data_IF_974450332318
#
_entry.id   IF_974450332318
#
_cell.length_a   1.000
_cell.length_b   1.000
_cell.length_c   1.000
_cell.angle_alpha   90.00
_cell.angle_beta   90.00
_cell.angle_gamma   90.00
#
_symmetry.space_group_name_H-M   'P 1'
#
loop_
_entity.id
_entity.type
_entity.pdbx_description
1 polymer ?
#
# COMPACT_ATOMS: atom_id res chain seq x y z
N UNK A 1 -12.91 5.25 -15.11
CA UNK A 1 -14.07 6.07 -16.00
C UNK A 1 -14.82 4.79 -16.60
N UNK A 2 -15.07 3.49 -16.22
CA UNK A 2 -16.25 2.46 -16.77
C UNK A 2 -17.28 2.38 -15.75
N UNK A 3 -16.40 2.89 -14.34
CA UNK A 3 -17.71 2.91 -12.94
C UNK A 3 -18.82 1.40 -12.76
N UNK A 4 -17.67 0.38 -12.72
CA UNK A 4 -18.15 -0.36 -12.94
C UNK A 4 -17.64 -1.48 -11.56
N UNK A 5 -17.02 -1.02 -10.75
CA UNK A 5 -16.41 -1.54 -9.33
C UNK A 5 -16.22 -0.44 -8.29
N UNK A 6 -16.21 -1.19 -7.46
CA UNK A 6 -15.67 0.17 -6.37
C UNK A 6 -14.13 -0.08 -6.64
N UNK A 7 -13.70 1.13 -5.87
CA UNK A 7 -11.89 1.50 -5.99
C UNK A 7 -11.32 2.13 -4.76
N UNK A 8 -10.14 1.18 -4.80
CA UNK A 8 -9.32 2.38 -3.69
C UNK A 8 -8.28 2.39 -4.11
N UNK A 9 -8.16 3.95 -4.16
CA UNK A 9 -7.12 4.76 -5.07
C UNK A 9 -5.69 5.31 -4.12
N UNK A 10 -4.96 5.14 -4.26
CA UNK A 10 -3.40 5.98 -3.50
C UNK A 10 -3.34 6.51 -4.48
N UNK A 11 -3.77 8.14 -3.67
CA UNK A 11 -3.41 9.42 -4.44
C UNK A 11 -2.44 10.06 -3.98
N UNK A 12 -1.10 10.34 -4.20
CA UNK A 12 0.12 11.41 -4.58
C UNK A 12 -0.76 12.96 -4.43
N UNK A 13 -0.71 13.89 -2.97
CA UNK A 13 -1.38 14.97 -3.67
C UNK A 13 -2.83 15.41 -3.96
N UNK A 14 -3.68 14.42 -3.93
CA UNK A 14 -5.14 14.70 -4.28
C UNK A 14 -5.53 14.56 -5.56
N UNK A 15 -4.61 14.62 -6.66
CA UNK A 15 -4.60 15.35 -7.79
C UNK A 15 -6.18 14.30 -8.09
N UNK A 16 -5.82 12.57 -8.29
CA UNK A 16 -7.02 11.65 -9.13
C UNK A 16 -8.19 12.32 -7.66
N UNK A 17 -7.83 12.44 -7.21
CA UNK A 17 -9.62 12.76 -6.35
C UNK A 17 -10.35 13.80 -6.90
N UNK A 18 -9.63 15.15 -7.04
CA UNK A 18 -9.81 16.31 -7.61
C UNK A 18 -10.67 16.43 -9.02
N UNK A 19 -9.57 14.93 -9.73
CA UNK A 19 -9.99 15.14 -11.30
C UNK A 19 -11.40 14.49 -11.35
N UNK A 20 -11.64 13.44 -10.54
CA UNK A 20 -12.12 12.22 -10.68
C UNK A 20 -13.64 12.36 -9.56
N UNK A 21 -13.32 12.65 -8.31
CA UNK A 21 -14.50 12.57 -7.53
C UNK A 21 -15.80 13.30 -7.54
N UNK A 22 -16.04 14.35 -8.68
CA UNK A 22 -17.20 14.60 -8.75
C UNK A 22 -18.22 13.94 -9.79
N UNK A 23 -17.03 12.94 -10.77
CA UNK A 23 -17.31 12.15 -11.60
C UNK A 23 -18.11 10.71 -10.98
N UNK A 24 -17.29 10.51 -10.28
CA UNK A 24 -17.90 9.06 -9.36
C UNK A 24 -18.93 9.38 -8.65
N UNK A 25 -18.98 10.33 -7.71
CA UNK A 25 -20.17 10.49 -7.25
C UNK A 25 -21.81 10.78 -8.24
N UNK A 26 -21.35 11.20 -8.95
CA UNK A 26 -22.41 11.35 -10.05
C UNK A 26 -22.62 9.85 -10.85
N UNK A 27 -22.13 8.87 -10.64
CA UNK A 27 -21.97 7.88 -10.97
C UNK A 27 -22.76 6.96 -10.05
N UNK A 28 -22.94 7.54 -8.96
CA UNK A 28 -23.58 6.92 -7.59
C UNK A 28 -22.58 5.91 -6.62
N UNK A 29 -21.43 6.53 -6.52
CA UNK A 29 -20.42 6.33 -5.77
C UNK A 29 -20.53 6.85 -4.31
N UNK A 30 -20.23 6.65 -3.30
CA UNK A 30 -19.81 7.03 -1.67
C UNK A 30 -18.54 7.34 -1.88
N UNK A 31 -17.73 8.47 -2.03
CA UNK A 31 -16.48 8.61 -1.92
C UNK A 31 -16.30 8.69 -0.69
N UNK A 32 -15.25 8.01 0.13
CA UNK A 32 -14.46 7.74 0.84
C UNK A 32 -13.47 8.79 1.46
N UNK A 33 -12.66 9.80 1.90
CA UNK A 33 -11.53 9.93 1.69
C UNK A 33 -10.90 10.04 3.32
N UNK A 34 -9.38 9.16 3.24
CA UNK A 34 -8.07 8.76 4.66
C UNK A 34 -7.46 10.19 3.92
N UNK A 35 -7.30 11.18 4.44
CA UNK A 35 -6.60 12.37 3.94
C UNK A 35 -5.25 12.87 5.03
N UNK A 36 -4.14 12.35 5.04
CA UNK A 36 -2.92 12.61 5.60
C UNK A 36 -2.44 13.53 5.23
N UNK A 37 -2.82 14.26 4.09
CA UNK A 37 -2.19 15.84 4.14
C UNK A 37 -3.01 16.81 4.72
N UNK A 38 -4.26 16.56 4.54
CA UNK A 38 -5.23 17.78 6.11
C UNK A 38 -6.26 17.05 6.34
N UNK A 39 -5.20 16.65 7.48
CA UNK A 39 -6.28 15.46 8.38
C UNK A 39 -7.46 15.80 9.32
N UNK A 40 -7.78 17.14 9.07
CA UNK A 40 -8.95 17.90 9.50
C UNK A 40 -10.18 17.82 8.63
N UNK A 41 -9.79 17.07 7.58
CA UNK A 41 -10.64 17.05 6.46
C UNK A 41 -11.01 15.48 6.04
N UNK A 42 -10.32 14.66 7.11
CA UNK A 42 -10.40 12.80 6.44
C UNK A 42 -12.06 12.48 7.15
N UNK A 43 -11.94 11.34 6.20
CA UNK A 43 -12.96 10.45 7.73
C UNK A 43 -12.19 10.19 8.49
N UNK A 44 -12.44 9.43 9.46
CA UNK A 44 -12.16 8.59 10.45
C UNK A 44 -11.61 7.47 9.99
N UNK A 45 -10.95 6.74 10.52
CA UNK A 45 -10.44 5.53 10.33
C UNK A 45 -10.02 4.79 11.71
N UNK A 46 -10.71 3.75 12.15
CA UNK A 46 -9.97 3.32 13.60
C UNK A 46 -9.76 1.86 13.39
N UNK A 47 -8.45 1.94 13.28
CA UNK A 47 -7.95 0.18 13.14
C UNK A 47 -8.81 -0.87 14.33
N UNK A 48 -9.08 -0.31 15.37
CA UNK A 48 -9.72 -1.59 16.39
C UNK A 48 -10.83 -2.39 15.72
N UNK A 49 -11.79 -1.39 14.79
CA UNK A 49 -12.84 -1.79 13.88
C UNK A 49 -12.85 -3.11 13.84
N UNK A 50 -11.82 -3.13 12.98
CA UNK A 50 -11.84 -4.51 11.93
C UNK A 50 -11.26 -5.53 12.99
N UNK A 51 -10.78 -5.05 14.07
CA UNK A 51 -10.05 -6.56 14.81
C UNK A 51 -11.50 -7.56 15.26
N UNK A 52 -11.43 -8.90 14.46
CA UNK A 52 -12.34 -9.81 14.70
C UNK A 52 -11.60 -10.96 15.77
N UNK A 53 -10.45 -11.27 15.64
CA UNK A 53 -9.94 -11.89 16.30
C UNK A 53 -8.65 -12.24 16.95
N UNK A 54 -7.88 -12.99 18.00
CA UNK A 54 -6.67 -12.43 18.15
C UNK A 54 -5.68 -12.38 17.20
N UNK A 55 -5.01 -13.34 16.12
CA UNK A 55 -4.75 -13.14 14.78
C UNK A 55 -5.14 -11.68 14.01
N UNK A 56 -5.77 -11.28 14.39
CA UNK A 56 -6.02 -9.50 13.33
C UNK A 56 -5.61 -8.55 14.64
N UNK A 57 -5.41 -9.14 16.13
CA UNK A 57 -4.74 -8.12 16.58
C UNK A 57 -3.34 -8.33 16.72
N UNK A 58 -2.87 -9.60 16.50
CA UNK A 58 -1.64 -9.61 15.95
C UNK A 58 -0.46 -8.87 14.71
N UNK A 59 -1.45 -8.95 13.87
CA UNK A 59 -1.37 -8.44 12.70
C UNK A 59 -1.19 -7.12 12.69
N UNK A 60 -2.11 -6.75 13.50
CA UNK A 60 -1.90 -4.96 13.81
C UNK A 60 -0.85 -4.63 14.06
N UNK A 61 -0.39 -5.49 15.18
CA UNK A 61 0.45 -5.12 16.08
C UNK A 61 2.10 -4.85 15.20
N UNK A 62 2.23 -6.37 14.69
CA UNK A 62 3.49 -6.36 13.61
C UNK A 62 3.27 -5.38 12.52
N UNK A 63 2.24 -5.34 12.06
CA UNK A 63 2.54 -4.31 10.78
C UNK A 63 2.71 -2.91 11.56
N UNK A 64 2.14 -2.41 12.54
CA UNK A 64 2.57 -0.91 13.02
C UNK A 64 4.44 -1.31 13.10
N UNK A 65 4.76 -1.94 14.02
CA UNK A 65 5.89 -1.86 14.70
C UNK A 65 7.01 -2.07 13.27
N UNK A 66 6.36 -3.17 12.13
CA UNK A 66 7.29 -2.43 10.84
C UNK A 66 7.47 -1.68 10.27
N UNK A 67 6.33 -1.14 10.16
CA UNK A 67 5.95 0.22 8.91
C UNK A 67 6.60 1.56 10.06
N UNK A 68 6.72 1.37 10.89
CA UNK A 68 7.33 2.47 12.07
C UNK A 68 8.83 2.31 12.46
N UNK A 69 9.27 1.20 11.90
CA UNK A 69 10.58 0.94 11.75
C UNK A 69 11.45 1.90 11.13
N UNK A 70 12.46 2.80 11.29
CA UNK A 70 13.14 3.69 10.43
C UNK A 70 13.87 2.86 9.09
N UNK A 71 14.27 3.34 8.15
CA UNK A 71 14.67 2.52 6.66
C UNK A 71 16.29 2.83 7.34
N UNK A 72 17.00 1.51 6.99
CA UNK A 72 18.64 1.88 7.25
C UNK A 72 18.72 1.21 8.72
N UNK A 73 17.80 1.23 9.64
CA UNK A 73 18.07 1.25 10.97
C UNK A 73 17.91 -0.99 11.46
N UNK A 74 18.54 -1.66 11.02
CA UNK A 74 18.96 -2.87 11.32
C UNK A 74 19.16 -2.84 12.88
N UNK A 75 18.11 -2.45 14.02
CA UNK A 75 18.33 -2.53 15.41
C UNK A 75 19.51 -4.25 15.81
N UNK A 76 20.52 -3.55 16.28
CA UNK A 76 21.75 -4.04 16.55
C UNK A 76 21.04 -5.63 17.55
N UNK A 77 19.20 -5.39 18.15
CA UNK A 77 18.89 -6.10 18.81
C UNK A 77 17.84 -6.35 19.04
N UNK A 78 17.56 -7.26 18.82
CA UNK A 78 15.55 -7.51 17.96
C UNK A 78 15.23 -7.44 19.32
N UNK A 79 15.87 -7.31 20.43
CA UNK A 79 14.91 -7.60 22.11
C UNK A 79 13.84 -6.54 22.42
N UNK A 80 14.56 -5.63 21.99
CA UNK A 80 13.50 -4.09 22.52
C UNK A 80 12.15 -4.07 21.76
N UNK A 81 12.52 -4.43 20.23
CA UNK A 81 11.00 -4.17 19.80
C UNK A 81 10.37 -5.46 19.64
N UNK A 82 10.56 -6.45 20.36
CA UNK A 82 10.13 -7.87 20.42
C UNK A 82 9.31 -7.41 21.86
N UNK A 83 10.26 -7.10 22.70
CA UNK A 83 9.35 -6.78 24.37
C UNK A 83 8.56 -5.39 23.95
N UNK A 84 8.87 -4.65 23.29
CA UNK A 84 7.85 -3.40 23.10
C UNK A 84 6.40 -3.80 22.27
N UNK A 85 6.44 -4.89 21.77
CA UNK A 85 5.37 -5.23 20.64
C UNK A 85 4.84 -6.33 21.65
N UNK A 86 5.46 -7.24 23.04
CA UNK A 86 4.44 -7.70 23.69
C UNK A 86 3.96 -6.80 24.85
N UNK A 87 4.51 -6.04 24.99
CA UNK A 87 3.42 -5.09 25.74
C UNK A 87 2.16 -4.18 25.54
N UNK A 88 2.24 -4.00 24.06
CA UNK A 88 1.33 -3.48 22.68
C UNK A 88 0.58 -4.09 22.83
N UNK A 89 0.78 -5.52 22.59
CA UNK A 89 -0.53 -6.73 22.66
C UNK A 89 -0.88 -6.91 23.85
N UNK A 90 -0.70 -7.05 25.42
CA UNK A 90 -0.96 -6.48 26.08
C UNK A 90 -1.85 -5.94 25.84
N UNK A 91 -1.91 -4.79 25.79
CA UNK A 91 -2.78 -3.52 25.93
C UNK A 91 -3.99 -3.57 24.81
N UNK A 92 -3.34 -3.51 23.60
CA UNK A 92 -4.59 -3.78 22.14
C UNK A 92 -5.40 -5.19 22.76
N UNK A 93 -4.85 -6.18 23.26
CA UNK A 93 -5.98 -7.26 23.67
C UNK A 93 -6.78 -6.96 24.82
N UNK A 94 -5.95 -6.12 25.60
CA UNK A 94 -7.16 -5.69 27.01
C UNK A 94 -8.23 -4.76 26.16
N UNK A 95 -7.82 -3.74 25.48
CA UNK A 95 -8.87 -2.36 24.95
C UNK A 95 -9.66 -3.70 23.77
N UNK A 96 -9.41 -4.52 23.48
CA UNK A 96 -10.08 -5.14 22.17
C UNK A 96 -11.70 -5.99 23.13
N UNK A 97 -11.11 -6.69 24.39
CA UNK A 97 -11.91 -7.87 25.07
C UNK A 97 -12.55 -6.84 25.94
N UNK A 98 -12.31 -5.98 26.99
CA UNK A 98 -12.41 -5.70 28.15
C UNK A 98 -13.29 -3.94 27.76
N UNK A 99 -12.45 -3.41 27.41
CA UNK A 99 -13.07 -1.85 27.29
C UNK A 99 -14.58 -1.45 26.11
N UNK A 100 -15.02 -0.68 26.26
CA UNK A 100 -16.23 -0.51 25.20
C UNK A 100 -15.58 0.24 24.23
N UNK A 101 -16.46 0.41 23.24
CA UNK A 101 -16.14 0.40 21.57
C UNK A 101 -15.71 2.35 21.68
N UNK A 102 -15.91 2.47 22.22
CA UNK A 102 -15.61 4.03 21.75
C UNK A 102 -13.87 4.34 22.57
N UNK A 103 -13.64 3.60 23.99
CA UNK A 103 -12.24 3.07 24.07
C UNK A 103 -11.31 2.90 23.37
N UNK A 104 -11.72 1.33 22.62
CA UNK A 104 -11.17 0.90 21.59
C UNK A 104 -10.42 1.75 20.57
N UNK A 105 -9.72 2.30 20.66
CA UNK A 105 -8.61 3.56 19.90
C UNK A 105 -7.03 3.23 20.54
N UNK A 106 -6.07 4.14 19.50
CA UNK A 106 -4.86 4.28 19.92
C UNK A 106 -4.48 5.18 20.99
N UNK A 107 -5.74 6.37 21.00
CA UNK A 107 -5.57 7.45 21.74
C UNK A 107 -5.34 6.64 23.58
N UNK A 108 -6.52 6.05 23.72
CA UNK A 108 -6.37 4.87 24.94
C UNK A 108 -5.32 3.84 24.72
N UNK A 109 -4.37 3.11 23.97
CA UNK A 109 -2.84 3.16 24.27
C UNK A 109 -2.47 3.77 24.88
N UNK A 110 -2.37 4.42 24.25
CA UNK A 110 -1.33 6.20 25.16
C UNK A 110 -2.03 6.70 26.36
N UNK A 111 -3.09 6.49 26.57
CA UNK A 111 -3.16 6.65 28.07
C UNK A 111 -2.87 5.32 28.82
N UNK A 112 -3.06 4.28 28.36
CA UNK A 112 -2.30 3.06 29.63
C UNK A 112 -1.48 2.57 29.49
N UNK A 113 -0.44 3.46 28.64
CA UNK A 113 0.59 3.58 28.33
C UNK A 113 1.60 4.54 29.47
N UNK A 114 1.09 5.83 29.60
CA UNK A 114 1.07 6.76 30.62
C UNK A 114 0.99 6.51 32.01
N UNK A 115 -0.03 5.82 31.96
CA UNK A 115 -0.75 5.32 33.45
C UNK A 115 0.16 4.14 34.09
N UNK A 116 1.26 3.43 33.11
CA UNK A 116 2.17 2.58 33.17
C UNK A 116 3.07 2.79 33.58
N UNK A 117 3.67 4.25 33.53
CA UNK A 117 4.90 4.83 33.55
C UNK A 117 5.59 4.98 34.64
N UNK A 118 6.76 4.15 34.82
CA UNK A 118 7.80 3.55 35.87
C UNK A 118 8.69 5.29 36.32
N UNK A 119 7.93 6.01 36.67
CA UNK A 119 8.47 7.16 37.37
C UNK A 119 9.72 7.10 38.19
N UNK A 120 9.64 6.31 39.45
CA UNK A 120 10.53 6.14 40.66
C UNK A 120 11.25 4.34 40.00
N UNK A 121 12.42 4.65 39.70
CA UNK A 121 12.75 2.79 39.20
C UNK A 121 12.99 1.84 40.82
N UNK A 122 13.30 2.97 41.98
CA UNK A 122 13.26 2.03 43.27
C UNK A 122 12.15 1.98 44.24
N UNK A 123 11.28 2.72 43.49
CA UNK A 123 9.48 2.49 44.10
C UNK A 123 9.09 1.27 43.92
N UNK A 124 8.85 0.43 44.54
CA UNK A 124 8.26 -0.56 44.58
C UNK A 124 6.08 -0.84 43.76
N UNK A 125 5.68 0.17 44.35
CA UNK A 125 4.33 0.62 44.49
C UNK A 125 3.75 0.04 43.04
N UNK A 126 2.73 -1.04 42.82
CA UNK A 126 2.30 -1.20 40.97
C UNK A 126 1.39 0.36 40.78
N UNK A 127 1.65 0.69 39.41
CA UNK A 127 1.29 1.77 38.86
C UNK A 127 0.15 1.20 38.68
N UNK A 128 -0.89 2.57 37.91
CA UNK A 128 -2.54 1.92 37.68
C UNK A 128 -2.78 1.10 36.30
N UNK A 129 -1.63 1.21 35.60
CA UNK A 129 -2.03 0.07 34.66
C UNK A 129 -1.68 -1.50 35.24
N UNK A 130 -0.74 -1.46 36.59
CA UNK A 130 -0.36 -2.83 37.37
C UNK A 130 -1.81 -3.22 37.84
N UNK A 131 -1.66 -2.20 38.04
CA UNK A 131 -3.29 -2.50 39.12
C UNK A 131 -4.96 -2.75 38.16
N UNK A 132 -4.71 -2.67 36.83
CA UNK A 132 -5.61 -2.97 35.69
C UNK A 132 -5.45 -3.77 35.65
N UNK A 133 -4.72 -4.97 35.24
CA UNK A 133 -4.01 -6.36 35.09
C UNK A 133 -4.13 -6.48 36.30
N UNK A 134 -3.72 -6.93 37.20
CA UNK A 134 -4.22 -7.61 38.73
C UNK A 134 -5.90 -7.81 39.08
N UNK A 135 -6.38 -6.47 38.58
CA UNK A 135 -8.02 -6.93 38.91
C UNK A 135 -8.46 -7.61 37.72
N UNK A 136 -7.70 -7.41 36.30
CA UNK A 136 -8.36 -8.71 35.00
C UNK A 136 -8.02 -10.07 35.60
N UNK A 137 -6.82 -10.28 36.45
CA UNK A 137 -6.32 -11.46 36.68
C UNK A 137 -7.02 -12.01 37.71
N UNK A 138 -7.97 -11.25 38.77
CA UNK A 138 -8.98 -11.64 39.52
C UNK A 138 -10.00 -11.92 38.33
N UNK A 139 -10.76 -11.35 37.43
CA UNK A 139 -11.87 -11.83 37.17
C UNK A 139 -11.36 -12.58 36.25
N UNK A 140 -10.71 -12.74 35.40
CA UNK A 140 -10.49 -14.05 34.35
C UNK A 140 -9.16 -14.35 33.71
N UNK A 141 -8.26 -15.04 35.13
CA UNK A 141 -6.96 -15.73 35.06
C UNK A 141 -6.25 -15.96 33.30
N UNK A 142 -7.38 -16.85 32.94
CA UNK A 142 -7.01 -16.79 31.62
C UNK A 142 -6.24 -16.12 29.95
N UNK A 143 -7.14 -14.78 30.66
CA UNK A 143 -6.89 -14.07 29.70
C UNK A 143 -6.00 -14.10 28.35
N UNK A 144 -6.18 -13.60 27.86
CA UNK A 144 -4.90 -13.78 26.65
C UNK A 144 -3.89 -12.50 26.58
N UNK A 145 -4.61 -11.12 26.96
CA UNK A 145 -4.07 -9.71 27.70
C UNK A 145 -2.85 -10.42 28.29
N UNK A 146 -3.37 -10.98 29.76
CA UNK A 146 -2.27 -10.91 31.36
C UNK A 146 -0.98 -11.95 30.28
N UNK A 147 -1.26 -12.77 29.25
CA UNK A 147 0.04 -13.86 29.14
C UNK A 147 0.79 -12.65 28.45
N UNK A 148 0.69 -11.71 27.77
CA UNK A 148 1.68 -10.89 27.36
C UNK A 148 1.81 -9.96 28.26
N UNK A 149 1.21 -9.71 28.95
CA UNK A 149 1.60 -8.62 30.29
C UNK A 149 2.54 -9.34 31.52
N UNK A 150 2.26 -10.58 31.68
CA UNK A 150 2.96 -11.02 32.46
C UNK A 150 4.77 -11.55 31.87
N UNK A 151 4.91 -11.55 30.13
CA UNK A 151 5.61 -11.94 29.63
C UNK A 151 6.76 -10.31 29.52
N UNK A 152 6.22 -9.44 29.45
CA UNK A 152 6.37 -7.91 29.40
C UNK A 152 7.19 -7.61 30.87
N UNK A 153 6.21 -7.64 32.32
CA UNK A 153 6.93 -7.40 33.44
C UNK A 153 7.89 -8.59 34.12
N UNK A 154 8.35 -9.20 33.32
CA UNK A 154 8.71 -10.72 34.01
C UNK A 154 10.52 -9.80 33.92
N UNK A 155 10.44 -8.69 33.51
CA UNK A 155 12.07 -7.85 33.54
C UNK A 155 11.77 -6.90 34.89
N UNK A 156 13.26 -6.46 35.26
CA UNK A 156 13.36 -6.11 36.34
C UNK A 156 12.97 -4.18 35.96
N UNK A 157 13.01 -3.65 36.97
CA UNK A 157 12.21 -2.02 36.18
C UNK A 157 13.07 -1.09 35.41
N UNK A 158 14.03 -1.65 36.17
CA UNK A 158 15.08 -0.39 34.55
C UNK A 158 14.73 -1.15 32.97
N UNK A 159 14.37 -2.60 33.23
CA UNK A 159 14.15 -3.16 31.77
C UNK A 159 13.27 -2.54 31.62
N UNK A 160 12.17 -2.96 32.09
CA UNK A 160 10.40 -2.12 31.59
C UNK A 160 10.47 -0.90 31.45
N UNK A 161 11.27 0.29 32.62
CA UNK A 161 11.10 1.67 31.36
C UNK A 161 11.95 1.78 30.28
N UNK A 162 12.46 1.11 30.34
CA UNK A 162 13.37 1.23 28.54
C UNK A 162 12.60 0.28 26.95
N UNK A 163 11.34 -0.51 27.97
CA UNK A 163 10.64 -1.41 26.81
C UNK A 163 9.47 -0.02 26.69
N UNK A 164 8.90 0.52 28.11
CA UNK A 164 8.26 1.60 27.55
C UNK A 164 8.42 2.57 26.82
N UNK A 165 10.05 3.01 27.09
CA UNK A 165 9.96 4.28 26.35
C UNK A 165 10.09 3.97 24.73
N UNK A 166 10.66 2.58 24.28
CA UNK A 166 10.68 1.86 23.05
C UNK A 166 8.90 2.00 22.10
N UNK A 167 8.77 1.62 23.13
CA UNK A 167 6.88 1.74 23.18
C UNK A 167 6.31 2.76 22.50
N UNK A 168 6.76 3.59 23.49
CA UNK A 168 6.74 5.31 23.35
C UNK A 168 7.40 6.31 21.89
N UNK A 169 8.11 5.75 22.00
CA UNK A 169 8.86 6.07 20.48
C UNK A 169 8.31 5.60 19.55
N UNK A 170 7.99 4.23 19.25
CA UNK A 170 7.36 3.68 18.18
C UNK A 170 5.72 4.65 17.83
N UNK A 171 5.14 5.17 19.18
CA UNK A 171 3.64 5.52 18.55
C UNK A 171 3.49 6.77 18.90
N UNK A 172 4.98 7.38 19.08
CA UNK A 172 5.63 8.97 19.18
C UNK A 172 3.87 9.45 18.88
N UNK A 173 3.40 9.76 17.25
CA UNK A 173 2.57 10.24 16.74
C UNK A 173 0.98 10.55 17.11
N UNK A 174 0.90 9.04 17.62
CA UNK A 174 -0.43 9.20 17.99
C UNK A 174 -0.37 10.50 19.34
N UNK A 175 0.58 11.09 19.70
CA UNK A 175 0.59 11.98 20.52
C UNK A 175 0.12 13.50 19.95
N UNK A 176 0.02 13.15 18.04
CA UNK A 176 0.01 14.30 17.96
C UNK A 176 -2.51 14.82 17.85
N UNK A 177 -2.53 15.67 18.27
CA UNK A 177 -4.26 15.82 18.37
C UNK A 177 -4.96 15.37 16.46
N UNK A 178 -4.54 15.86 16.02
CA UNK A 178 -5.34 15.47 15.33
C UNK A 178 -4.99 13.91 14.03
N UNK A 179 -4.02 13.42 14.88
CA UNK A 179 -4.04 11.53 14.48
C UNK A 179 -4.88 11.00 15.22
N UNK A 180 -4.47 11.78 16.79
CA UNK A 180 -5.20 11.38 17.51
C UNK A 180 -7.01 11.02 17.36
N UNK A 181 -7.21 12.19 16.96
CA UNK A 181 -8.90 12.49 16.18
C UNK A 181 -9.62 11.65 15.19
N UNK A 182 -8.29 11.29 14.11
CA UNK A 182 -8.41 10.85 13.24
C UNK A 182 -8.77 9.04 13.05
N UNK A 183 -7.91 8.62 14.32
CA UNK A 183 -8.05 7.28 14.59
C UNK A 183 -9.07 6.85 16.00
N UNK A 184 -9.51 7.57 16.46
CA UNK A 184 -10.44 7.47 17.50
C UNK A 184 -12.11 7.15 17.09
N UNK A 185 -12.60 7.31 15.90
CA UNK A 185 -13.67 6.79 15.24
C UNK A 185 -13.64 6.03 13.63
N UNK A 186 -14.54 5.60 13.27
CA UNK A 186 -14.54 5.09 11.75
C UNK A 186 -15.63 5.19 11.05
N UNK A 187 -15.68 6.33 9.66
CA UNK A 187 -16.41 6.34 8.88
C UNK A 187 -16.01 5.69 7.57
N UNK A 188 -14.81 5.14 7.70
CA UNK A 188 -14.69 4.41 6.18
C UNK A 188 -15.53 2.93 6.02
N UNK A 189 -15.83 2.30 7.29
CA UNK A 189 -17.00 1.11 6.76
C UNK A 189 -16.23 0.35 5.42
N UNK A 190 -14.77 -0.61 6.01
CA UNK A 190 -14.12 -1.36 4.94
C UNK A 190 -15.30 -2.36 3.91
N UNK A 191 -15.99 -2.91 5.14
CA UNK A 191 -16.60 -4.15 5.00
C UNK A 191 -17.81 -3.89 3.50
N UNK A 192 -17.81 -2.73 3.43
CA UNK A 192 -19.24 -2.44 2.44
C UNK A 192 -18.79 -1.82 0.97
N UNK A 193 -17.33 -2.20 0.50
CA UNK A 193 -16.62 -1.89 -0.57
C UNK A 193 -17.19 -2.98 -1.54
N UNK A 194 -16.89 -4.28 -1.02
CA UNK A 194 -17.01 -5.62 -1.40
C UNK A 194 -18.53 -5.55 -1.94
N UNK A 195 -19.58 -4.43 -1.57
CA UNK A 195 -21.51 -4.66 -1.77
C UNK A 195 -21.59 -3.67 -2.32
N UNK A 196 -21.18 -2.30 -1.98
CA UNK A 196 -21.83 -1.23 -2.33
C UNK A 196 -20.72 -0.45 -3.73
N UNK A 197 -21.00 0.36 -4.28
CA UNK A 197 -19.95 1.36 -5.18
C UNK A 197 -19.61 2.35 -3.99
N UNK A 198 -18.63 1.84 -4.02
CA UNK A 198 -17.64 3.15 -2.98
C UNK A 198 -15.69 3.58 -3.60
N UNK A 199 -15.66 4.51 -3.56
CA UNK A 199 -14.40 5.22 -4.48
C UNK A 199 -13.62 5.19 -3.33
N UNK A 200 -12.97 4.56 -2.16
CA UNK A 200 -11.77 4.97 -1.01
C UNK A 200 -10.53 5.58 -1.60
N UNK A 201 -10.16 6.81 -1.26
CA UNK A 201 -8.89 7.90 -1.78
C UNK A 201 -8.09 7.69 -0.12
N UNK A 202 -6.59 7.12 -0.62
CA UNK A 202 -6.10 7.62 0.15
C UNK A 202 -5.28 8.41 -0.11
N UNK A 203 -5.35 9.63 0.18
CA UNK A 203 -4.48 10.58 0.09
C UNK A 203 -3.16 10.67 1.07
N UNK A 204 -1.58 10.61 0.41
CA UNK A 204 -0.68 10.55 1.17
C UNK A 204 0.47 11.57 0.23
N UNK A 205 1.02 12.54 1.40
CA UNK A 205 2.06 13.81 0.85
C UNK A 205 3.16 12.85 0.07
N UNK A 206 3.44 13.53 -1.10
CA UNK A 206 4.34 13.17 -1.82
C UNK A 206 5.93 13.31 -1.52
N UNK A 207 6.33 14.29 -0.56
CA UNK A 207 7.59 14.85 -0.10
C UNK A 207 7.89 14.02 1.96
N UNK A 208 6.51 13.48 2.23
CA UNK A 208 7.07 13.17 3.52
C UNK A 208 6.00 11.72 3.71
N UNK A 209 6.52 10.45 4.59
CA UNK A 209 6.48 9.69 4.43
C UNK A 209 5.87 9.39 5.63
N UNK A 210 6.10 10.07 6.75
CA UNK A 210 5.30 10.10 8.21
C UNK A 210 4.93 9.25 8.54
N UNK A 211 3.34 9.42 8.33
CA UNK A 211 2.34 8.86 8.09
C UNK A 211 2.02 7.67 7.14
N UNK A 212 2.58 7.39 6.31
CA UNK A 212 2.43 5.94 5.48
C UNK A 212 2.04 4.74 6.26
N UNK A 213 2.48 4.43 7.34
CA UNK A 213 1.98 3.32 8.42
C UNK A 213 0.75 3.01 8.55
N UNK A 214 -0.21 4.49 8.05
CA UNK A 214 -1.42 4.31 8.52
C UNK A 214 -2.41 3.41 7.26
N UNK A 215 -1.35 4.20 6.16
CA UNK A 215 -2.13 3.55 5.34
C UNK A 215 -1.51 1.96 4.69
N UNK A 216 -0.63 1.52 5.31
CA UNK A 216 -0.01 0.57 5.25
C UNK A 216 -0.86 -0.56 6.23
N UNK A 217 -1.17 -0.13 7.58
CA UNK A 217 -2.20 -0.63 8.24
C UNK A 217 -3.74 -1.04 7.71
N UNK A 218 -4.20 0.36 6.87
CA UNK A 218 -5.55 0.42 6.22
C UNK A 218 -5.47 -1.30 4.64
N UNK A 219 -4.14 -1.14 4.26
CA UNK A 219 -4.40 -2.23 3.32
C UNK A 219 -4.68 -3.37 3.46
N UNK A 220 -3.81 -3.72 4.88
CA UNK A 220 -3.80 -4.89 5.56
C UNK A 220 -5.38 -5.74 5.82
N UNK A 221 -5.85 -4.08 6.47
CA UNK A 221 -7.11 -4.42 6.90
C UNK A 221 -7.97 -4.60 5.78
N UNK A 222 -7.80 -3.76 4.66
CA UNK A 222 -8.88 -4.34 3.41
C UNK A 222 -8.93 -5.05 2.79
N UNK A 223 -7.84 -5.79 2.68
CA UNK A 223 -7.47 -7.15 1.81
C UNK A 223 -7.74 -8.22 3.06
N UNK A 224 -7.68 -7.87 4.07
CA UNK A 224 -8.42 -9.45 5.55
C UNK A 224 -9.81 -8.95 5.14
N UNK A 225 -9.98 -8.02 5.64
CA UNK A 225 -11.87 -7.80 5.37
C UNK A 225 -12.83 -8.06 4.00
N UNK A 226 -12.03 -7.75 2.67
CA UNK A 226 -12.69 -8.16 1.83
C UNK A 226 -12.62 -9.63 1.25
N UNK A 227 -11.43 -9.95 1.89
CA UNK A 227 -11.08 -11.71 1.61
C UNK A 227 -12.19 -12.62 2.24
N UNK A 228 -12.02 -11.91 3.70
CA UNK A 228 -13.23 -12.59 4.82
C UNK A 228 -14.62 -12.60 4.16
N UNK A 229 -14.92 -11.03 3.89
CA UNK A 229 -16.27 -11.17 3.06
C UNK A 229 -16.61 -12.14 1.68
N UNK A 230 -15.64 -12.30 0.76
CA UNK A 230 -15.80 -13.20 -0.47
C UNK A 230 -15.77 -14.46 0.15
N UNK A 231 -14.80 -14.78 1.06
CA UNK A 231 -15.02 -16.64 1.37
C UNK A 231 -16.35 -17.04 2.44
N UNK A 232 -16.30 -16.26 3.39
CA UNK A 232 -17.49 -16.60 4.37
C UNK A 232 -18.63 -16.02 4.61
N UNK A 233 -18.82 -14.65 3.83
CA UNK A 233 -20.41 -14.38 3.07
C UNK A 233 -20.80 -14.18 2.28
N UNK A 234 -20.02 -13.92 1.13
CA UNK A 234 -20.46 -14.70 -0.67
C UNK A 234 -19.95 -15.76 -1.07
N UNK A 235 -19.69 -16.80 -0.58
CA UNK A 235 -19.57 -17.82 -1.56
C UNK A 235 -18.16 -18.38 -2.34
N UNK A 236 -17.19 -17.09 -1.97
CA UNK A 236 -16.00 -17.44 -2.73
C UNK A 236 -15.64 -16.39 -3.63
N UNK A 237 -16.68 -14.70 -3.93
CA UNK A 237 -16.40 -13.86 -4.50
C UNK A 237 -17.58 -12.77 -4.47
N UNK A 238 -16.73 -11.36 -3.98
CA UNK A 238 -17.62 -10.24 -3.83
C UNK A 238 -18.62 -10.01 -4.64
N UNK A 239 -20.08 -9.49 -4.49
CA UNK A 239 -20.73 -9.22 -5.34
C UNK A 239 -20.74 -8.19 -6.18
N UNK A 240 -20.24 -6.97 -5.59
CA UNK A 240 -19.33 -5.97 -5.93
C UNK A 240 -17.54 -5.67 -6.39
N UNK A 241 -17.36 -5.63 -7.62
CA UNK A 241 -15.51 -6.01 -7.29
C UNK A 241 -14.69 -4.96 -7.13
N UNK A 242 -13.87 -5.37 -6.38
CA UNK A 242 -12.92 -4.40 -5.73
C UNK A 242 -11.68 -3.89 -6.86
N UNK A 243 -10.82 -2.46 -7.52
CA UNK A 243 -10.58 -2.42 -7.86
C UNK A 243 -9.05 -1.50 -7.60
N UNK A 244 -7.95 -1.75 -6.81
CA UNK A 244 -6.79 -1.06 -5.89
C UNK A 244 -6.19 -0.34 -7.39
N UNK A 245 -6.37 1.05 -7.37
CA UNK A 245 -5.53 1.79 -8.02
C UNK A 245 -4.00 2.29 -7.09
N UNK A 246 -2.85 2.01 -7.61
CA UNK A 246 -1.66 2.40 -6.46
C UNK A 246 -1.11 3.37 -7.33
N UNK A 247 -0.82 4.64 -7.56
CA UNK A 247 -0.15 5.18 -7.98
C UNK A 247 0.76 5.50 -6.75
N UNK A 248 2.17 5.49 -7.53
CA UNK A 248 3.61 5.85 -6.63
C UNK A 248 3.55 4.87 -5.74
N UNK A 249 2.94 3.26 -5.95
CA UNK A 249 3.38 2.19 -5.36
C UNK A 249 4.64 2.10 -4.23
N UNK A 250 5.56 2.53 -4.76
CA UNK A 250 7.04 2.59 -4.13
C UNK A 250 6.53 3.55 -2.31
N UNK A 251 5.80 4.51 -2.64
CA UNK A 251 5.61 5.21 -1.30
C UNK A 251 4.69 4.60 0.23
N UNK A 252 3.76 3.40 -0.09
CA UNK A 252 3.26 2.56 1.00
C UNK A 252 4.17 1.64 0.69
N UNK A 253 4.28 1.14 2.92
CA UNK A 253 4.67 -0.44 3.02
C UNK A 253 3.45 -0.92 2.90
N UNK A 254 3.87 -2.32 2.14
CA UNK A 254 2.61 -3.08 1.94
C UNK A 254 3.01 -4.80 3.07
N UNK A 255 2.24 -5.47 2.35
CA UNK A 255 1.79 -6.92 3.87
C UNK A 255 3.45 -7.34 3.04
N UNK A 256 3.96 -8.52 3.58
CA UNK A 256 5.41 -9.33 3.50
C UNK A 256 4.88 -9.96 2.22
N UNK A 257 3.74 -10.81 2.13
CA UNK A 257 2.90 -11.65 1.48
C UNK A 257 2.06 -11.07 0.40
N UNK A 258 2.58 -9.84 0.09
CA UNK A 258 1.91 -9.17 -1.05
C UNK A 258 1.60 -9.39 -2.21
N UNK A 259 2.88 -10.23 -3.05
CA UNK A 259 2.52 -11.53 -4.26
C UNK A 259 2.15 -12.84 -4.11
N UNK A 260 1.51 -12.73 -2.45
CA UNK A 260 0.69 -14.27 -2.19
C UNK A 260 -1.07 -13.65 -2.47
N UNK A 261 -0.90 -12.05 -1.56
CA UNK A 261 -2.38 -11.72 -1.58
C UNK A 261 -2.58 -11.53 -3.42
N UNK A 262 -1.39 -11.14 -4.36
CA UNK A 262 -1.96 -10.78 -5.90
C UNK A 262 -2.17 -12.21 -7.03
N UNK A 263 -1.34 -13.04 -6.14
CA UNK A 263 -2.04 -14.56 -6.81
C UNK A 263 -3.40 -15.19 -6.40
N UNK A 264 -3.65 -14.60 -5.24
CA UNK A 264 -5.52 -15.61 -4.46
C UNK A 264 -6.48 -14.14 -4.78
N UNK A 265 -6.32 -13.40 -5.07
CA UNK A 265 -7.16 -12.32 -5.29
C UNK A 265 -8.36 -11.77 -6.37
N UNK A 266 -7.83 -12.32 -7.14
CA UNK A 266 -9.02 -12.59 -8.41
C UNK A 266 -10.08 -13.04 -8.36
N UNK A 267 -9.95 -14.43 -7.69
CA UNK A 267 -10.77 -15.38 -8.08
C UNK A 267 -12.23 -14.71 -7.03
N UNK A 268 -11.64 -13.37 -5.83
CA UNK A 268 -12.77 -13.12 -4.88
C UNK A 268 -13.21 -12.12 -5.62
N UNK A 269 -13.04 -11.17 -7.31
CA UNK A 269 -13.48 -10.13 -7.94
C UNK A 269 -12.41 -9.25 -6.84
N UNK A 270 -10.92 -9.31 -6.63
CA UNK A 270 -9.99 -8.23 -6.29
C UNK A 270 -9.33 -8.26 -7.59
N UNK A 271 -9.00 -6.80 -8.04
CA UNK A 271 -8.30 -7.03 -8.47
C UNK A 271 -7.05 -5.76 -8.83
N UNK A 272 -6.13 -5.40 -9.09
CA UNK A 272 -5.24 -4.27 -8.67
C UNK A 272 -4.08 -3.45 -10.03
N UNK A 273 -3.83 -2.48 -9.99
CA UNK A 273 -3.38 -1.71 -10.99
C UNK A 273 -2.02 -1.15 -9.92
N UNK A 274 -1.20 -1.39 -10.30
CA UNK A 274 -0.02 -1.06 -9.57
C UNK A 274 1.24 -0.11 -10.51
N UNK A 275 1.22 1.30 -10.05
CA UNK A 275 1.92 2.34 -10.90
C UNK A 275 2.70 2.37 -10.27
N UNK A 276 4.45 2.43 -11.08
CA UNK A 276 5.81 2.56 -11.04
C UNK A 276 6.52 3.55 -12.24
N UNK A 277 6.90 4.69 -11.48
CA UNK A 277 8.23 4.77 -12.28
C UNK A 277 9.22 4.81 -12.83
N UNK A 278 9.59 3.29 -12.59
CA UNK A 278 10.77 2.28 -12.40
C UNK A 278 10.55 1.12 -12.20
N UNK A 279 11.20 -0.28 -12.89
CA UNK A 279 11.24 -1.62 -12.12
C UNK A 279 12.06 -1.61 -10.86
N UNK A 280 13.22 -0.50 -10.59
CA UNK A 280 14.19 -0.41 -10.09
C UNK A 280 13.53 -0.03 -8.65
N UNK A 281 12.34 0.48 -8.43
CA UNK A 281 11.65 0.80 -7.09
C UNK A 281 11.19 -0.67 -6.68
N UNK A 282 10.67 -1.70 -7.29
CA UNK A 282 9.80 -2.35 -7.51
C UNK A 282 11.10 -3.76 -7.01
N UNK A 283 12.27 -3.47 -7.25
CA UNK A 283 13.21 -4.82 -6.97
C UNK A 283 13.84 -3.87 -5.55
N UNK A 284 13.87 -2.89 -5.46
CA UNK A 284 14.53 -2.42 -3.86
C UNK A 284 12.84 -2.51 -2.98
N UNK A 285 11.69 -2.55 -2.98
CA UNK A 285 10.49 -3.14 -2.35
C UNK A 285 10.51 -4.45 -2.30
N UNK A 286 11.23 -5.32 -2.91
CA UNK A 286 10.52 -6.48 -2.93
C UNK A 286 11.93 -7.66 -3.14
N UNK A 287 12.84 -7.25 -2.77
CA UNK A 287 14.32 -8.28 -3.28
C UNK A 287 13.83 -9.45 -4.60
N UNK A 288 13.09 -10.38 -3.60
CA UNK A 288 13.15 -11.37 -4.28
C UNK A 288 12.08 -11.91 -4.73
N UNK A 289 10.43 -11.42 -4.34
CA UNK A 289 9.70 -11.38 -4.66
C UNK A 289 9.10 -10.82 -5.88
N UNK A 290 9.79 -9.87 -6.52
CA UNK A 290 9.44 -8.45 -7.69
C UNK A 290 8.74 -9.23 -8.92
N UNK A 291 9.76 -10.23 -9.22
CA UNK A 291 9.54 -11.31 -10.74
C UNK A 291 7.74 -11.65 -10.31
N UNK A 292 7.75 -12.28 -9.25
CA UNK A 292 6.72 -13.06 -8.75
C UNK A 292 5.43 -11.75 -8.82
N UNK A 293 5.29 -10.75 -8.58
CA UNK A 293 4.43 -9.47 -8.51
C UNK A 293 4.32 -9.26 -9.99
N UNK A 294 5.19 -9.33 -10.77
CA UNK A 294 4.65 -8.35 -12.14
C UNK A 294 4.72 -9.91 -13.11
N UNK A 295 4.73 -11.15 -12.33
CA UNK A 295 4.09 -12.22 -13.09
C UNK A 295 2.90 -12.65 -12.56
N UNK A 296 2.14 -12.08 -11.75
CA UNK A 296 1.00 -12.31 -11.18
C UNK A 296 -0.07 -11.14 -11.82
N UNK A 297 0.52 -10.12 -12.67
CA UNK A 297 -0.11 -9.24 -13.24
C UNK A 297 -0.18 -9.97 -14.48
N UNK A 298 -1.36 -9.77 -15.29
CA UNK A 298 -1.87 -10.49 -16.44
C UNK A 298 -1.56 -9.28 -17.65
N UNK A 299 -1.53 -7.96 -17.18
CA UNK A 299 -1.03 -7.05 -18.06
C UNK A 299 0.26 -6.46 -17.43
N UNK A 300 0.90 -6.07 -18.29
CA UNK A 300 2.25 -4.80 -18.11
C UNK A 300 2.32 -4.23 -19.57
N UNK A 301 1.84 -2.86 -19.11
CA UNK A 301 1.83 -1.51 -19.79
C UNK A 301 3.01 -0.68 -19.59
N UNK A 302 4.18 -0.96 -20.61
CA UNK A 302 5.34 0.45 -20.74
C UNK A 302 5.11 1.92 -21.41
N UNK A 303 4.85 2.71 -20.62
CA UNK A 303 4.98 4.36 -21.12
C UNK A 303 6.27 5.02 -21.53
N UNK A 304 7.05 4.33 -20.84
CA UNK A 304 8.67 5.07 -21.89
C UNK A 304 8.76 5.25 -19.97
N UNK A 305 9.99 6.25 -19.90
CA UNK A 305 11.17 6.13 -18.99
C UNK A 305 12.33 6.22 -18.88
N UNK A 306 13.52 6.62 -18.04
CA UNK A 306 14.54 6.91 -18.78
C UNK A 306 15.58 5.76 -17.50
N UNK A 307 15.00 5.08 -17.04
CA UNK A 307 15.95 4.04 -16.31
C UNK A 307 16.10 2.43 -17.37
N UNK A 308 17.46 2.18 -17.06
CA UNK A 308 18.39 0.92 -17.76
C UNK A 308 17.62 -0.41 -17.36
N UNK A 309 17.50 -0.96 -16.41
CA UNK A 309 17.10 -2.12 -16.34
C UNK A 309 15.61 -2.47 -16.30
N UNK A 310 15.19 -1.07 -16.21
CA UNK A 310 13.23 -1.46 -17.29
C UNK A 310 13.71 -1.28 -18.59
N UNK A 311 14.16 -1.22 -19.26
CA UNK A 311 14.50 -0.63 -21.15
C UNK A 311 14.86 -2.54 -21.40
N UNK A 312 15.50 -2.77 -20.40
CA UNK A 312 16.50 -4.42 -20.28
C UNK A 312 15.49 -5.16 -20.45
N UNK A 313 14.84 -4.61 -19.63
CA UNK A 313 13.23 -5.72 -19.12
C UNK A 313 12.35 -5.94 -20.03
N UNK A 314 12.09 -4.53 -20.79
CA UNK A 314 11.30 -4.42 -22.02
C UNK A 314 11.47 -4.73 -23.20
N UNK A 315 12.57 -4.75 -23.47
CA UNK A 315 13.48 -5.39 -24.87
C UNK A 315 13.53 -6.58 -24.49
N UNK A 316 13.71 -7.51 -23.58
CA UNK A 316 13.71 -9.40 -23.26
C UNK A 316 12.17 -9.67 -23.69
N UNK A 317 11.48 -8.83 -22.68
CA UNK A 317 9.89 -9.03 -23.02
C UNK A 317 9.34 -9.39 -24.33
N UNK A 318 9.71 -8.22 -25.29
CA UNK A 318 9.76 -8.23 -26.28
C UNK A 318 10.07 -9.68 -27.78
N UNK A 319 11.15 -9.83 -27.34
CA UNK A 319 11.81 -11.20 -27.67
C UNK A 319 12.90 -11.12 -28.74
N UNK A 320 12.67 -11.83 -29.89
CA UNK A 320 13.95 -11.37 -30.88
C UNK A 320 13.07 -11.71 -32.18
N UNK A 321 14.10 -11.01 -33.53
CA UNK A 321 13.25 -11.60 -34.39
C UNK A 321 14.38 -12.18 -35.20
N UNK A 322 14.77 -12.94 -36.29
CA UNK A 322 15.34 -13.12 -37.36
C UNK A 322 15.70 -12.27 -38.30
N UNK A 323 17.01 -12.01 -38.56
CA UNK A 323 17.29 -10.80 -39.55
C UNK A 323 18.74 -11.87 -40.42
N UNK A 324 18.24 -11.74 -41.96
CA UNK A 324 19.38 -12.04 -42.38
C UNK A 324 20.54 -11.36 -43.22
N UNK A 325 21.23 -11.30 -42.78
CA UNK A 325 22.94 -10.54 -42.80
C UNK A 325 23.47 -10.79 -43.99
N UNK A 326 23.63 -10.60 -45.16
CA UNK A 326 24.75 -10.96 -46.16
C UNK A 326 25.76 -9.85 -46.00
N UNK A 327 26.72 -10.21 -45.54
CA UNK A 327 28.14 -10.29 -45.67
C UNK A 327 28.81 -10.65 -47.76
N UNK A 328 29.11 -9.53 -48.39
CA UNK A 328 29.38 -9.71 -49.31
C UNK A 328 31.11 -9.11 -48.74
N UNK A 329 32.18 -10.38 -49.27
CA UNK A 329 33.55 -9.97 -49.48
C UNK A 329 34.03 -10.25 -51.06
N UNK A 330 35.09 -8.89 -51.24
CA UNK A 330 35.01 -8.38 -52.68
C UNK A 330 36.92 -8.69 -52.52
N UNK A 331 37.71 -9.78 -53.01
CA UNK A 331 39.20 -9.73 -52.91
C UNK A 331 39.53 -9.07 -54.46
N UNK A 332 40.24 -8.00 -54.51
CA UNK A 332 41.27 -7.47 -55.49
C UNK A 332 42.22 -7.82 -55.78
N UNK A 333 42.54 -9.26 -56.45
CA UNK A 333 43.77 -10.13 -57.25
C UNK A 333 43.49 -10.07 -58.29
N UNK A 334 44.63 -11.16 -59.03
CA UNK A 334 44.66 -11.51 -60.69
C UNK A 334 44.02 -13.00 -60.56
N UNK A 335 42.61 -13.22 -59.79
CA UNK A 335 42.10 -14.01 -59.24
C UNK A 335 40.95 -13.81 -58.28
N UNK A 336 40.53 -13.04 -58.80
CA UNK A 336 39.27 -11.62 -58.01
C UNK A 336 38.06 -13.43 -57.68
N UNK A 337 37.77 -13.32 -55.92
CA UNK A 337 37.15 -14.48 -55.95
C UNK A 337 35.94 -13.68 -54.59
N UNK A 338 34.02 -13.69 -55.22
CA UNK A 338 33.04 -13.30 -54.88
C UNK A 338 32.79 -14.25 -53.82
N UNK A 339 32.59 -14.15 -52.40
CA UNK A 339 32.03 -14.67 -51.53
C UNK A 339 30.81 -14.18 -50.95
N UNK A 340 29.50 -14.87 -50.99
CA UNK A 340 28.50 -14.25 -50.24
C UNK A 340 28.32 -15.32 -49.11
N UNK A 341 28.27 -14.68 -48.38
CA UNK A 341 28.22 -15.42 -46.98
C UNK A 341 26.37 -15.30 -46.28
N UNK A 342 26.19 -15.82 -46.24
CA UNK A 342 24.40 -16.02 -46.04
C UNK A 342 24.70 -16.45 -44.45
N UNK A 343 24.04 -15.34 -43.19
CA UNK A 343 24.36 -15.62 -41.94
C UNK A 343 23.39 -14.81 -41.34
N UNK A 344 22.11 -15.89 -40.66
CA UNK A 344 20.95 -16.05 -39.98
C UNK A 344 21.40 -15.65 -38.53
N UNK A 345 21.33 -14.24 -37.92
CA UNK A 345 20.83 -13.73 -36.61
C UNK A 345 19.93 -13.72 -36.42
N UNK A 346 19.82 -13.73 -35.30
CA UNK A 346 18.71 -13.07 -34.03
C UNK A 346 19.43 -11.53 -33.37
N UNK A 347 18.08 -10.97 -33.63
CA UNK A 347 17.96 -10.05 -33.33
C UNK A 347 17.43 -9.49 -32.45
N UNK A 348 17.12 -8.63 -31.47
CA UNK A 348 15.99 -8.32 -30.43
C UNK A 348 14.98 -6.94 -31.14
N UNK A 349 13.63 -7.44 -31.00
CA UNK A 349 12.86 -6.26 -31.74
C UNK A 349 13.12 -4.73 -31.16
N UNK A 350 13.25 -4.55 -30.21
CA UNK A 350 13.70 -3.58 -29.95
C UNK A 350 14.87 -3.57 -29.07
N UNK A 351 16.17 -3.03 -29.41
CA UNK A 351 16.95 -3.09 -28.35
C UNK A 351 16.80 -2.36 -26.94
N UNK A 352 17.05 -2.85 -26.00
CA UNK A 352 17.37 -1.53 -25.12
C UNK A 352 17.22 0.33 -25.40
N UNK A 353 18.71 0.29 -26.02
CA UNK A 353 18.33 2.13 -26.33
C UNK A 353 17.13 2.41 -27.27
N UNK A 354 16.77 1.22 -27.83
CA UNK A 354 15.77 1.76 -29.36
C UNK A 354 14.32 1.62 -28.13
N UNK A 355 14.52 0.86 -27.01
CA UNK A 355 13.10 1.32 -26.21
C UNK A 355 13.27 2.45 -25.57
N UNK A 356 14.20 2.87 -24.89
CA UNK A 356 14.91 3.87 -24.72
C UNK A 356 14.55 5.48 -25.18
N UNK A 357 14.58 5.19 -26.88
CA UNK A 357 14.47 6.52 -27.37
C UNK A 357 12.67 6.20 -28.17
N UNK A 358 11.74 5.34 -27.58
CA UNK A 358 10.71 5.43 -28.09
C UNK A 358 9.79 6.38 -27.58
N UNK A 359 9.08 7.31 -29.12
CA UNK A 359 9.02 8.46 -28.92
C UNK A 359 7.36 7.95 -27.62
N UNK A 360 7.38 9.44 -27.25
CA UNK A 360 6.87 9.44 -25.68
C UNK A 360 5.06 9.60 -26.08
N UNK A 361 4.51 9.52 -27.67
CA UNK A 361 2.86 9.50 -28.19
C UNK A 361 2.94 7.69 -28.01
N UNK A 362 3.32 6.64 -28.12
CA UNK A 362 3.47 5.46 -28.06
C UNK A 362 3.48 4.82 -26.47
N UNK A 363 2.83 3.83 -26.21
CA UNK A 363 2.82 2.94 -25.52
C UNK A 363 3.09 1.24 -26.19
N UNK A 364 3.57 0.45 -25.15
CA UNK A 364 4.00 -0.85 -25.37
C UNK A 364 3.01 -1.48 -24.50
N UNK A 365 2.09 -2.21 -24.95
CA UNK A 365 1.40 -3.54 -24.35
C UNK A 365 1.68 -4.78 -24.18
N UNK A 366 1.71 -5.33 -23.32
CA UNK A 366 1.74 -7.01 -23.14
C UNK A 366 0.83 -7.48 -22.19
N UNK A 367 0.02 -8.57 -22.82
CA UNK A 367 -1.08 -9.31 -22.51
C UNK A 367 -0.49 -10.80 -22.53
N UNK A 368 -0.83 -11.45 -21.27
CA UNK A 368 -0.55 -12.76 -20.99
C UNK A 368 -1.01 -13.49 -22.18
N UNK A 369 -0.83 -14.19 -22.77
CA UNK A 369 -0.87 -15.42 -23.61
C UNK A 369 -1.07 -14.72 -25.33
N UNK A 370 -1.19 -13.15 -25.57
CA UNK A 370 -1.23 -12.41 -26.88
C UNK A 370 0.34 -11.59 -26.90
N UNK A 371 0.36 -11.40 -28.51
CA UNK A 371 1.70 -10.66 -28.73
C UNK A 371 1.48 -9.26 -27.99
N UNK A 372 2.79 -8.62 -27.69
CA UNK A 372 2.94 -7.53 -27.52
C UNK A 372 2.46 -6.33 -28.84
N UNK A 373 1.73 -4.96 -28.26
CA UNK A 373 1.07 -4.33 -28.92
C UNK A 373 1.76 -3.31 -29.01
N UNK A 374 2.20 -2.17 -29.75
CA UNK A 374 2.61 -0.73 -29.43
C UNK A 374 1.69 -0.28 -30.49
N UNK A 375 0.90 1.20 -29.15
CA UNK A 375 0.10 2.02 -30.22
C UNK A 375 0.24 3.21 -29.76
N UNK A 376 -0.60 4.41 -29.33
CA UNK A 376 -1.12 5.67 -29.74
C UNK A 376 -0.88 5.62 -27.84
N UNK A 377 -0.64 6.65 -26.95
CA UNK A 377 -1.09 6.74 -25.62
C UNK A 377 -2.49 7.04 -25.88
N UNK A 378 -3.41 6.84 -25.22
CA UNK A 378 -5.22 7.17 -25.06
C UNK A 378 -4.89 8.54 -24.75
N UNK A 379 -5.79 9.35 -25.56
CA UNK A 379 -5.67 10.98 -25.03
C UNK A 379 -7.05 11.04 -24.15
N UNK A 380 -7.27 11.40 -22.96
CA UNK A 380 -8.02 11.23 -21.96
C UNK A 380 -9.29 12.18 -22.51
N UNK A 381 -8.68 13.53 -23.26
CA UNK A 381 -9.85 14.55 -23.68
C UNK A 381 -10.65 13.86 -24.82
N UNK A 382 -10.58 12.77 -25.15
CA UNK A 382 -11.51 12.14 -26.04
C UNK A 382 -12.50 11.41 -25.24
N UNK A 383 -12.12 10.82 -23.72
CA UNK A 383 -13.15 9.82 -22.71
C UNK A 383 -14.39 10.57 -22.74
N UNK A 384 -15.32 10.42 -23.43
CA UNK A 384 -17.23 10.49 -23.02
C UNK A 384 -17.47 11.35 -21.56
N UNK A 385 -16.17 10.89 -20.76
CA UNK A 385 -16.95 11.41 -19.69
C UNK A 385 -16.02 12.16 -18.70
N UNK A 386 -15.18 12.96 -19.64
CA UNK A 386 -14.32 14.26 -19.51
C UNK A 386 -14.59 15.05 -19.23
N UNK A 387 -16.04 15.80 -19.89
CA UNK A 387 -16.67 16.94 -19.52
C UNK A 387 -17.26 16.90 -18.03
N UNK A 388 -17.00 15.58 -17.33
CA UNK A 388 -17.26 15.49 -15.57
C UNK A 388 -16.20 15.37 -15.11
N UNK A 389 -14.97 15.42 -15.50
CA UNK A 389 -13.88 15.78 -14.90
C UNK A 389 -13.18 17.37 -14.71
N UNK A 390 -13.00 17.61 -13.72
CA UNK A 390 -11.64 18.89 -14.23
C UNK A 390 -10.90 19.02 -14.87
N UNK A 391 -10.17 17.87 -15.72
CA UNK A 391 -9.49 18.36 -16.83
C UNK A 391 -10.15 18.87 -18.12
N UNK A 392 -11.27 19.40 -18.11
CA UNK A 392 -11.95 20.14 -19.02
C UNK A 392 -11.88 21.51 -18.50
N UNK A 393 -11.39 21.37 -16.93
CA UNK A 393 -11.92 23.09 -16.57
C UNK A 393 -10.07 23.72 -16.91
N UNK A 394 -9.31 23.10 -16.93
CA UNK A 394 -7.65 23.77 -17.24
C UNK A 394 -7.35 24.31 -18.18
N UNK A 395 -8.47 23.67 -19.45
CA UNK A 395 -8.70 24.17 -21.13
C UNK A 395 -9.64 25.73 -20.96
N UNK A 396 -10.15 25.49 -20.24
CA UNK A 396 -11.27 27.14 -19.91
C UNK A 396 -10.86 28.14 -18.85
N UNK A 397 -9.98 27.45 -17.55
CA UNK A 397 -10.05 28.10 -16.67
C UNK A 397 -8.58 29.36 -16.64
N UNK A 398 -7.99 29.08 -18.18
CA UNK A 398 -7.15 30.45 -18.09
C UNK A 398 -7.88 31.33 -18.20
N UNK A 399 -9.24 31.96 -18.69
CA UNK A 399 -9.91 33.11 -18.69
C UNK A 399 -10.69 33.04 -17.65
N UNK A 400 -10.77 32.92 -16.43
CA UNK A 400 -11.46 32.92 -15.11
C UNK A 400 -11.13 32.43 -14.30
N UNK A 401 -10.22 32.81 -12.92
CA UNK A 401 -9.84 33.16 -11.98
C UNK A 401 -11.15 33.75 -11.52
N UNK A 402 -11.68 32.46 -10.17
CA UNK A 402 -12.12 32.99 -9.09
C UNK A 402 -13.17 31.55 -8.70
N UNK A 403 -12.87 31.14 -7.47
CA UNK A 403 -13.39 29.88 -6.83
C UNK A 403 -12.44 28.74 -6.82
N UNK A 404 -11.81 29.25 -5.49
CA UNK A 404 -11.15 27.77 -4.92
C UNK A 404 -11.51 28.39 -3.44
N UNK A 405 -13.15 27.87 -3.37
CA UNK A 405 -13.79 27.44 -1.69
C UNK A 405 -14.08 25.99 -2.46
N UNK A 406 -13.50 25.03 -2.30
CA UNK A 406 -14.52 23.82 -1.02
C UNK A 406 -13.49 22.89 -1.59
N UNK A 407 -13.45 22.69 0.37
CA UNK A 407 -13.05 21.25 0.38
C UNK A 407 -11.47 20.91 0.85
#
# INVERSE_FOLDING_TARGET
MQCNTSFVILDPKGEILRDTGKLLESKGYEVRVLDLISMEKSHCYNPFVYLQNDNDVQKLVTNLFKSTTPKGSQSNDPFWDTAASMLLLALVFYLHYEAPEDEQNFAMVMEMLRAGAIEDEDDPSPSPLDNLFSDLMIDNPDHIALKYYHSYHSGSSKTLKSIQITLAARLEKFNLESLAALTSADELDLQSLGEKKVALFALIPDNDSSFNFLVSILYTQLFQQLFYAADHIHGGCLPMPVHFMMDEFANVSLPDDFDKILSVMRSRGVSVSIILQNLAQLKALFEKQWESIVGNCDEFLYLGGNEQSTHKYVSELLGKETIDTNTYGKSSGRSGNYSTNYQISGRELLTPDEVRMLDNQYAILFIRGERPVMDFKYDILKHPNVALTTAVSYTHLRAHETVLDLV
#
